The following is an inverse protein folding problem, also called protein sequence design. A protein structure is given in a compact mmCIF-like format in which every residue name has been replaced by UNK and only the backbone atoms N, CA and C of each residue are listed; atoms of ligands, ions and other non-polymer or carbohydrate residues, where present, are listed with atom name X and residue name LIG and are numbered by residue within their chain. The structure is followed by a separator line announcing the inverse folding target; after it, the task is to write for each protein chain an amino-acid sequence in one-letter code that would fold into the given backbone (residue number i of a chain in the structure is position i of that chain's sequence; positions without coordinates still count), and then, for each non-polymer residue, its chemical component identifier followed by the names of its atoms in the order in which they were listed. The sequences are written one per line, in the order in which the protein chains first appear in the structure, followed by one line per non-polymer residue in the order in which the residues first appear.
data_IF_350907423585
#
_entry.id   IF_350907423585
#
_cell.length_a   1.000
_cell.length_b   1.000
_cell.length_c   1.000
_cell.angle_alpha   90.00
_cell.angle_beta   90.00
_cell.angle_gamma   90.00
#
_symmetry.space_group_name_H-M   'P 1'
#
loop_
_entity.id
_entity.type
_entity.pdbx_description
1 polymer ?
#
# COMPACT_ATOMS: atom_id res chain seq x y z
N UNK A 1 -29.49 9.90 0.28
CA UNK A 1 -28.32 11.11 0.40
C UNK A 1 -28.73 11.19 -1.19
N UNK A 2 -29.70 12.51 -1.35
CA UNK A 2 -29.97 13.32 -2.46
C UNK A 2 -28.32 13.62 -3.32
N UNK A 3 -28.02 12.78 -4.88
CA UNK A 3 -26.85 13.09 -5.65
C UNK A 3 -26.75 13.94 -5.36
N UNK A 4 -25.50 14.73 -5.02
CA UNK A 4 -25.03 15.71 -5.89
C UNK A 4 -24.98 15.85 -6.76
N UNK A 5 -25.50 16.93 -7.64
CA UNK A 5 -25.78 17.41 -8.68
C UNK A 5 -24.63 17.62 -9.81
N UNK A 6 -23.74 16.88 -10.60
CA UNK A 6 -23.13 17.07 -11.54
C UNK A 6 -22.83 18.88 -11.90
N UNK A 7 -22.37 19.19 -11.21
CA UNK A 7 -21.54 20.74 -11.74
C UNK A 7 -20.59 20.69 -13.25
N UNK A 8 -20.66 21.26 -14.10
CA UNK A 8 -19.81 21.83 -15.20
C UNK A 8 -19.00 20.96 -15.80
N UNK A 9 -19.43 20.01 -16.41
CA UNK A 9 -18.44 19.55 -17.84
C UNK A 9 -19.07 20.75 -18.69
N UNK A 10 -18.06 21.97 -19.47
CA UNK A 10 -18.41 22.56 -20.38
C UNK A 10 -18.99 21.07 -21.67
N UNK A 11 -19.29 21.41 -22.28
CA UNK A 11 -20.06 20.82 -23.70
C UNK A 11 -19.24 20.82 -24.56
N UNK A 12 -17.93 18.87 -25.04
CA UNK A 12 -17.34 18.94 -25.68
C UNK A 12 -17.66 20.03 -27.23
N UNK A 13 -18.81 20.52 -28.06
CA UNK A 13 -19.12 21.22 -28.75
C UNK A 13 -19.23 22.93 -28.65
N UNK A 14 -19.37 23.50 -27.38
CA UNK A 14 -19.17 25.05 -27.46
C UNK A 14 -17.98 25.63 -27.80
N UNK A 15 -16.96 24.83 -27.64
CA UNK A 15 -15.91 25.82 -28.48
C UNK A 15 -15.73 24.84 -30.04
N UNK A 16 -16.03 23.87 -30.58
CA UNK A 16 -16.65 24.09 -32.11
C UNK A 16 -17.86 24.72 -32.94
N UNK A 17 -18.44 25.34 -31.71
CA UNK A 17 -19.86 26.66 -32.35
C UNK A 17 -19.22 27.49 -32.60
N UNK A 18 -18.29 27.65 -31.96
CA UNK A 18 -17.33 29.48 -32.15
C UNK A 18 -16.66 29.28 -32.93
N UNK A 19 -16.21 28.10 -33.94
CA UNK A 19 -14.80 27.85 -34.89
C UNK A 19 -13.38 27.62 -34.42
N UNK A 20 -13.51 27.06 -33.31
CA UNK A 20 -12.09 27.15 -32.61
C UNK A 20 -12.43 24.96 -32.60
N UNK A 21 -10.75 24.78 -32.58
CA UNK A 21 -10.46 23.16 -32.46
C UNK A 21 -11.01 22.76 -31.22
N UNK A 22 -11.05 21.06 -31.49
CA UNK A 22 -11.66 21.04 -30.13
C UNK A 22 -10.27 20.85 -28.93
N UNK A 23 -10.42 21.13 -27.66
CA UNK A 23 -9.27 21.32 -27.14
C UNK A 23 -9.82 20.63 -26.02
N UNK A 24 -9.28 19.12 -26.07
CA UNK A 24 -9.10 18.21 -23.96
C UNK A 24 -8.60 19.23 -23.03
N UNK A 25 -9.19 19.83 -22.18
CA UNK A 25 -8.36 20.33 -21.01
C UNK A 25 -8.64 19.57 -20.04
N UNK A 26 -6.84 18.54 -19.96
CA UNK A 26 -6.73 17.87 -18.55
C UNK A 26 -6.64 18.44 -18.00
N UNK A 27 -7.46 18.39 -16.27
CA UNK A 27 -7.01 19.31 -15.20
C UNK A 27 -5.98 18.40 -14.71
N UNK A 28 -4.67 18.83 -14.51
CA UNK A 28 -3.78 18.29 -14.44
C UNK A 28 -3.47 19.03 -12.28
N UNK A 29 -3.12 17.78 -11.33
CA UNK A 29 -2.89 18.01 -10.48
C UNK A 29 -2.21 19.54 -9.76
N UNK A 30 -3.33 20.22 -9.32
CA UNK A 30 -3.39 21.46 -8.70
C UNK A 30 -2.76 21.73 -7.51
N UNK A 31 -3.06 23.14 -6.98
CA UNK A 31 -1.91 23.35 -5.63
C UNK A 31 -3.06 22.67 -4.70
N UNK A 32 -2.13 22.10 -3.17
CA UNK A 32 -2.86 21.76 -2.37
C UNK A 32 -3.78 23.19 -1.63
N UNK A 33 -5.06 22.51 -1.33
CA UNK A 33 -5.71 23.52 -0.51
C UNK A 33 -5.51 23.34 0.97
N UNK A 34 -4.71 24.11 1.51
CA UNK A 34 -4.75 24.59 2.59
C UNK A 34 -6.31 25.11 3.90
N UNK A 35 -6.83 26.03 2.71
CA UNK A 35 -7.82 26.54 3.27
C UNK A 35 -9.03 25.94 4.25
N UNK A 36 -9.19 24.57 4.12
CA UNK A 36 -10.35 23.62 4.74
C UNK A 36 -9.71 23.16 6.25
N UNK A 37 -10.24 22.98 7.53
CA UNK A 37 -9.63 22.47 8.22
C UNK A 37 -9.91 21.41 8.69
N UNK A 38 -9.32 20.24 9.34
CA UNK A 38 -10.20 19.25 9.51
C UNK A 38 -10.42 17.79 8.50
N UNK A 39 -9.36 17.90 7.40
CA UNK A 39 -9.54 17.25 6.53
C UNK A 39 -8.68 16.09 6.65
N UNK A 40 -8.60 14.78 6.91
CA UNK A 40 -8.16 13.68 6.55
C UNK A 40 -7.84 12.47 5.75
N UNK A 41 -6.80 12.86 4.47
CA UNK A 41 -6.52 12.77 2.71
C UNK A 41 -6.41 11.66 2.66
N UNK A 42 -6.49 10.85 2.27
CA UNK A 42 -5.95 9.60 1.91
C UNK A 42 -5.42 9.76 0.82
N UNK A 43 -3.83 9.12 0.54
CA UNK A 43 -3.50 9.63 -0.58
C UNK A 43 -3.38 7.65 -1.12
N UNK A 44 -3.77 7.03 -2.10
CA UNK A 44 -3.71 5.62 -2.18
C UNK A 44 -3.34 5.16 -3.68
N UNK A 45 -2.59 4.54 -3.83
CA UNK A 45 -2.49 3.80 -4.72
C UNK A 45 -1.10 2.48 -5.14
N UNK A 46 -1.01 1.72 -6.31
CA UNK A 46 0.07 0.88 -6.13
C UNK A 46 1.47 1.43 -5.72
N UNK A 47 2.55 0.28 -5.31
CA UNK A 47 3.43 0.80 -5.25
C UNK A 47 4.20 1.41 -6.20
N UNK A 48 4.90 2.51 -6.49
CA UNK A 48 5.42 3.32 -7.80
C UNK A 48 4.73 4.47 -7.99
N UNK A 49 3.43 4.64 -7.62
CA UNK A 49 2.31 5.68 -8.22
C UNK A 49 2.63 6.89 -7.59
N UNK A 50 3.95 7.42 -7.22
CA UNK A 50 4.38 8.67 -6.40
C UNK A 50 3.36 9.21 -5.01
N UNK A 51 2.75 8.17 -4.25
CA UNK A 51 2.00 8.84 -2.78
C UNK A 51 3.05 9.53 -2.09
N UNK A 52 4.19 9.51 -2.30
CA UNK A 52 5.69 9.93 -1.29
C UNK A 52 6.17 11.28 -2.02
N UNK A 53 5.65 11.19 -3.24
CA UNK A 53 6.22 12.67 -4.36
C UNK A 53 4.58 13.35 -4.52
N UNK A 54 4.22 12.90 -4.11
CA UNK A 54 2.65 14.50 -3.53
C UNK A 54 2.93 14.49 -2.49
N UNK A 55 3.36 13.96 -1.11
CA UNK A 55 4.04 14.70 -0.25
C UNK A 55 4.89 15.90 -0.44
N UNK A 56 5.68 15.41 -1.02
CA UNK A 56 6.53 16.49 -1.38
C UNK A 56 6.31 17.97 -1.68
N UNK A 57 5.23 17.48 -2.77
CA UNK A 57 4.72 18.41 -3.20
C UNK A 57 3.66 19.24 -2.64
N UNK A 58 2.81 18.89 -1.81
CA UNK A 58 2.03 19.72 -0.42
C UNK A 58 3.03 20.49 0.25
N UNK A 59 4.11 19.96 0.32
CA UNK A 59 5.30 20.74 1.23
C UNK A 59 5.70 21.88 0.58
N UNK A 60 6.32 22.07 -0.79
CA UNK A 60 6.56 22.74 -1.76
C UNK A 60 5.70 24.01 -1.85
N UNK A 61 3.87 23.60 -1.68
CA UNK A 61 2.42 24.15 -1.80
C UNK A 61 2.90 25.19 -0.52
N UNK A 62 2.66 23.94 0.54
CA UNK A 62 2.70 24.91 2.13
C UNK A 62 4.01 25.91 2.09
N UNK A 63 5.47 26.14 1.82
CA UNK A 63 6.38 26.98 1.47
C UNK A 63 5.40 28.09 0.74
N UNK A 64 5.40 28.04 -0.36
CA UNK A 64 4.54 28.91 -1.08
C UNK A 64 3.39 29.42 -0.25
N UNK A 65 2.76 29.06 0.60
CA UNK A 65 1.39 29.25 1.44
C UNK A 65 2.20 30.23 2.36
N UNK A 66 3.06 29.39 3.13
CA UNK A 66 3.55 30.79 4.37
C UNK A 66 4.10 32.41 3.91
N UNK A 67 4.33 31.87 2.87
CA UNK A 67 4.78 33.48 2.53
C UNK A 67 3.51 34.25 1.96
N UNK A 68 2.37 34.13 1.96
CA UNK A 68 1.15 35.08 1.93
C UNK A 68 0.92 35.81 3.22
N UNK A 69 -0.01 36.33 2.78
CA UNK A 69 0.00 38.07 3.98
C UNK A 69 -1.22 36.90 5.28
N UNK A 70 -1.10 38.00 6.10
CA UNK A 70 -1.54 37.76 7.67
C UNK A 70 -3.36 37.20 7.32
N UNK A 71 -3.92 38.07 6.48
CA UNK A 71 -5.44 37.46 5.82
C UNK A 71 -5.20 35.82 4.99
N UNK A 72 -4.24 35.26 4.70
CA UNK A 72 -4.71 34.25 3.99
C UNK A 72 -3.79 33.47 5.44
N UNK A 73 -2.73 33.57 6.75
CA UNK A 73 -2.94 33.53 7.44
C UNK A 73 -4.35 32.76 8.45
N UNK A 74 -4.75 33.90 8.38
CA UNK A 74 -6.47 33.60 9.48
C UNK A 74 -7.06 32.86 8.76
N UNK A 75 -7.13 32.93 7.36
CA UNK A 75 -7.90 32.02 6.80
C UNK A 75 -7.77 30.09 6.54
N UNK A 76 -6.07 30.06 7.26
CA UNK A 76 -5.69 28.98 7.14
C UNK A 76 -5.15 28.69 8.63
N UNK A 77 -5.83 29.34 9.17
CA UNK A 77 -5.75 28.77 10.58
C UNK A 77 -6.60 28.53 11.38
N UNK A 78 -6.99 27.01 12.30
CA UNK A 78 -7.88 26.90 13.12
C UNK A 78 -7.73 26.30 14.47
N UNK A 79 -8.46 26.95 15.60
CA UNK A 79 -8.07 26.81 17.06
C UNK A 79 -6.34 26.61 17.22
N UNK A 80 -5.61 27.23 17.07
CA UNK A 80 -4.15 27.71 17.55
C UNK A 80 -3.41 26.69 16.50
N UNK A 81 -4.00 26.09 15.96
CA UNK A 81 -2.90 25.83 14.64
C UNK A 81 -2.70 26.20 13.37
N UNK A 82 -1.60 26.42 12.49
CA UNK A 82 -1.50 26.90 10.86
C UNK A 82 -1.04 25.36 9.64
N UNK A 83 -2.13 25.20 9.16
CA UNK A 83 -2.19 24.37 8.33
C UNK A 83 -1.18 24.44 7.18
N UNK A 84 -0.45 25.67 6.99
CA UNK A 84 0.48 26.32 5.95
C UNK A 84 1.73 25.56 6.83
N UNK A 85 1.81 25.56 8.14
CA UNK A 85 2.95 24.96 8.70
C UNK A 85 2.46 22.89 8.34
N UNK A 86 3.85 22.56 7.78
CA UNK A 86 3.52 20.90 7.54
C UNK A 86 4.72 20.33 8.62
N UNK A 87 4.30 19.34 9.19
CA UNK A 87 5.15 18.31 9.49
C UNK A 87 5.08 16.66 9.03
N UNK A 88 6.05 16.22 9.01
CA UNK A 88 6.43 14.88 8.17
C UNK A 88 6.48 13.58 9.26
N UNK A 89 6.06 12.51 9.42
CA UNK A 89 6.03 11.69 10.40
C UNK A 89 6.02 10.38 9.45
N UNK A 90 7.13 9.96 9.92
CA UNK A 90 7.43 8.08 9.02
C UNK A 90 7.31 6.98 10.10
N UNK A 91 7.12 6.09 9.78
CA UNK A 91 7.28 4.57 10.41
C UNK A 91 8.71 4.01 11.18
N UNK A 92 9.25 4.01 12.34
CA UNK A 92 10.56 3.28 12.45
C UNK A 92 10.74 2.26 11.31
N UNK A 93 9.01 1.27 11.38
CA UNK A 93 9.50 -0.12 10.21
C UNK A 93 10.15 0.54 8.98
N UNK A 94 10.06 1.63 8.15
CA UNK A 94 10.60 1.92 7.20
C UNK A 94 11.86 2.37 6.75
N UNK A 95 12.35 2.76 8.49
CA UNK A 95 13.96 3.47 8.23
C UNK A 95 14.73 2.61 7.89
N UNK A 96 14.81 1.24 7.36
CA UNK A 96 15.80 0.68 6.08
C UNK A 96 15.79 1.14 4.91
N UNK A 97 14.65 1.34 4.52
CA UNK A 97 14.63 1.91 3.16
C UNK A 97 15.32 3.52 3.08
N UNK A 98 16.16 3.82 3.45
CA UNK A 98 16.27 5.46 3.41
C UNK A 98 17.63 5.92 4.03
N UNK A 99 18.47 4.56 4.09
CA UNK A 99 19.83 5.18 5.11
C UNK A 99 20.74 5.61 4.42
N UNK A 100 20.16 6.07 2.80
CA UNK A 100 21.26 7.02 2.30
C UNK A 100 21.20 8.40 2.21
N UNK A 101 19.24 8.97 2.75
CA UNK A 101 18.86 9.86 2.62
C UNK A 101 19.31 10.56 4.02
N UNK A 102 19.47 11.66 4.33
CA UNK A 102 19.43 12.63 5.54
C UNK A 102 18.68 12.51 6.64
N UNK A 103 18.52 12.13 7.58
CA UNK A 103 17.85 12.25 8.78
C UNK A 103 16.82 12.97 8.83
N UNK A 104 16.44 14.03 8.47
CA UNK A 104 15.55 14.93 8.05
C UNK A 104 14.93 14.64 6.63
N UNK A 105 15.52 14.24 6.12
CA UNK A 105 15.00 13.67 4.64
C UNK A 105 13.49 13.40 4.59
N UNK A 106 12.03 13.92 3.69
CA UNK A 106 10.91 12.88 3.09
C UNK A 106 11.88 12.44 1.99
N UNK A 107 12.29 11.26 2.07
CA UNK A 107 12.30 10.84 0.62
C UNK A 107 11.58 10.23 0.11
N UNK A 108 11.84 10.18 -1.27
CA UNK A 108 10.65 9.45 -2.39
C UNK A 108 11.71 8.95 -4.29
N UNK A 109 10.87 8.42 -4.77
CA UNK A 109 11.63 7.76 -5.67
C UNK A 109 12.12 9.38 -7.04
N UNK A 110 13.53 8.87 -6.66
CA UNK A 110 14.21 10.06 -7.61
C UNK A 110 14.47 11.68 -7.13
N UNK A 111 14.39 11.78 -5.75
CA UNK A 111 14.60 12.62 -4.79
C UNK A 111 14.45 12.98 -3.54
N UNK A 112 14.57 14.00 -2.95
CA UNK A 112 13.75 14.59 -1.07
C UNK A 112 13.77 15.76 -1.27
N UNK A 113 12.85 15.92 0.46
CA UNK A 113 13.32 17.34 0.80
C UNK A 113 14.02 17.26 2.38
N UNK A 114 14.27 18.28 2.21
CA UNK A 114 14.95 18.29 3.97
C UNK A 114 13.80 19.55 4.20
N UNK A 115 13.20 18.58 5.83
CA UNK A 115 12.11 18.83 6.50
C UNK A 115 12.66 19.85 7.47
N UNK A 116 14.16 19.61 7.64
CA UNK A 116 15.13 20.09 9.02
C UNK A 116 14.15 19.87 10.32
N UNK A 117 13.78 20.54 11.27
CA UNK A 117 13.23 20.17 12.65
C UNK A 117 11.70 19.41 12.29
N UNK A 118 11.02 19.72 11.65
CA UNK A 118 9.58 19.83 11.01
C UNK A 118 9.49 17.92 10.36
N UNK A 119 10.19 17.19 11.45
CA UNK A 119 9.84 15.50 11.05
C UNK A 119 10.89 15.17 12.09
N UNK A 120 9.51 13.66 12.24
CA UNK A 120 10.07 12.99 13.25
C UNK A 120 9.49 11.67 12.48
N UNK A 121 10.41 10.49 13.39
CA UNK A 121 10.28 8.62 13.32
C UNK A 121 9.36 8.10 14.49
N UNK A 122 8.50 7.76 14.47
CA UNK A 122 7.76 7.22 15.30
C UNK A 122 7.30 5.91 14.92
N UNK A 123 7.09 5.03 16.18
CA UNK A 123 6.79 3.26 16.27
C UNK A 123 5.37 3.62 16.24
N UNK A 124 4.70 4.21 16.79
CA UNK A 124 3.30 3.94 17.11
C UNK A 124 2.62 5.04 17.43
N UNK A 125 1.08 4.86 17.66
CA UNK A 125 0.46 6.01 18.45
C UNK A 125 0.46 6.74 19.14
N UNK A 126 1.21 6.24 20.11
CA UNK A 126 1.65 7.06 21.34
C UNK A 126 3.18 7.98 20.75
N UNK A 127 4.24 7.57 19.95
CA UNK A 127 4.87 8.56 19.38
C UNK A 127 4.23 9.81 18.80
N UNK A 128 3.06 9.59 17.68
CA UNK A 128 1.93 10.44 17.17
C UNK A 128 1.83 11.33 18.15
N UNK A 129 1.70 11.31 19.58
CA UNK A 129 0.58 11.79 20.12
C UNK A 129 1.34 13.12 20.92
N UNK A 130 2.64 12.76 20.97
CA UNK A 130 4.40 13.18 21.44
C UNK A 130 4.70 14.10 20.70
N UNK A 131 4.34 13.46 19.05
CA UNK A 131 4.90 14.70 18.18
C UNK A 131 3.52 16.18 17.87
N UNK A 132 2.51 15.47 18.48
CA UNK A 132 1.46 16.36 18.24
C UNK A 132 1.18 17.16 19.67
N UNK A 133 1.95 16.92 20.57
CA UNK A 133 1.91 18.03 21.76
C UNK A 133 3.11 18.90 21.56
N UNK A 134 4.46 18.39 21.21
CA UNK A 134 5.96 18.91 21.10
C UNK A 134 5.86 20.21 20.02
N UNK A 135 4.60 19.73 19.08
CA UNK A 135 4.51 20.80 17.75
C UNK A 135 2.90 21.39 17.96
N UNK A 136 2.53 22.24 18.53
CA UNK A 136 1.31 22.67 18.86
C UNK A 136 0.44 23.93 18.05
N UNK A 137 1.46 23.84 16.69
CA UNK A 137 0.73 25.48 15.99
C UNK A 137 1.35 24.60 14.39
N UNK A 138 1.23 23.55 14.28
CA UNK A 138 1.43 22.67 13.23
C UNK A 138 -0.06 22.21 12.58
N UNK A 139 -0.49 22.65 11.58
CA UNK A 139 -1.77 22.90 11.19
C UNK A 139 -1.96 21.00 10.21
N UNK A 140 -1.08 20.53 9.53
CA UNK A 140 -0.79 19.69 8.75
C UNK A 140 0.16 18.76 9.05
N UNK A 141 -0.25 17.31 9.33
CA UNK A 141 0.34 16.13 9.45
C UNK A 141 0.38 15.33 8.15
N UNK A 142 1.75 15.17 7.33
CA UNK A 142 1.77 14.06 6.40
C UNK A 142 2.24 12.92 7.19
N UNK A 143 1.41 12.06 7.58
CA UNK A 143 2.05 10.62 7.82
C UNK A 143 2.03 9.03 6.76
N UNK A 144 3.17 9.22 6.88
CA UNK A 144 3.89 8.16 5.63
C UNK A 144 3.13 6.61 6.03
N UNK A 145 3.15 5.82 5.07
CA UNK A 145 2.85 4.28 5.30
C UNK A 145 1.81 4.31 6.96
N UNK A 146 0.88 5.47 6.86
CA UNK A 146 0.28 4.93 7.55
C UNK A 146 -0.71 4.01 8.49
N UNK A 147 -1.03 2.97 7.26
CA UNK A 147 -1.40 1.43 7.32
C UNK A 147 -0.69 0.83 7.95
N UNK A 148 0.65 1.10 8.31
CA UNK A 148 1.59 -0.28 9.46
C UNK A 148 1.86 0.59 10.62
N UNK A 149 0.89 1.74 11.16
CA UNK A 149 0.68 1.96 12.55
C UNK A 149 -0.47 0.66 13.28
N UNK A 150 -0.64 0.66 14.89
CA UNK A 150 -1.43 0.57 15.24
C UNK A 150 -2.81 1.41 15.14
N UNK A 151 -4.05 0.52 15.19
CA UNK A 151 -5.12 0.65 14.94
C UNK A 151 -5.71 1.93 15.43
N UNK A 152 -5.42 2.30 16.76
CA UNK A 152 -5.48 3.70 17.72
C UNK A 152 -5.17 4.69 16.91
N UNK A 153 -4.54 4.91 16.10
CA UNK A 153 -3.79 6.00 15.03
C UNK A 153 -5.19 6.54 14.19
N UNK A 154 -6.00 5.89 13.45
CA UNK A 154 -7.05 6.19 12.99
C UNK A 154 -8.20 7.02 14.33
N UNK A 155 -8.08 6.71 15.86
CA UNK A 155 -8.82 7.70 16.39
C UNK A 155 -8.29 9.07 16.66
N UNK A 156 -6.68 8.73 16.86
CA UNK A 156 -5.73 10.04 17.42
C UNK A 156 -6.46 10.98 16.54
N UNK A 157 -5.93 10.59 14.79
CA UNK A 157 -5.99 11.68 13.93
C UNK A 157 -7.08 11.97 14.04
N UNK A 158 -8.56 11.11 13.81
CA UNK A 158 -9.97 11.63 13.72
C UNK A 158 -9.68 12.99 15.07
N UNK A 159 -9.74 12.73 16.02
CA UNK A 159 -10.40 13.56 17.26
C UNK A 159 -9.35 14.71 17.06
N UNK A 160 -7.89 14.80 16.68
CA UNK A 160 -7.48 16.27 16.71
C UNK A 160 -7.92 16.68 15.53
N UNK A 161 -8.40 16.09 14.46
CA UNK A 161 -8.84 17.04 13.04
C UNK A 161 -9.93 17.21 13.62
N UNK A 162 -10.96 17.07 14.54
CA UNK A 162 -12.31 17.58 14.69
C UNK A 162 -12.22 18.58 15.33
N UNK A 163 -11.71 18.51 16.85
CA UNK A 163 -11.31 19.57 18.05
C UNK A 163 -10.27 20.44 17.31
N UNK A 164 -9.20 20.58 16.62
CA UNK A 164 -8.20 21.63 16.89
C UNK A 164 -8.57 21.77 14.58
N UNK A 165 -9.11 21.12 14.04
CA UNK A 165 -8.49 21.35 12.97
C UNK A 165 -8.00 21.15 11.69
N UNK A 166 -6.83 20.17 12.40
CA UNK A 166 -5.72 19.77 11.81
C UNK A 166 -6.04 19.18 10.31
N UNK A 167 -5.42 19.31 9.82
CA UNK A 167 -5.20 18.36 8.37
C UNK A 167 -4.33 17.17 8.09
N UNK A 168 -4.98 15.43 8.26
CA UNK A 168 -3.70 15.10 7.88
C UNK A 168 -3.76 14.44 6.50
N UNK A 169 -2.53 13.97 5.98
CA UNK A 169 -2.03 13.78 4.65
C UNK A 169 -1.58 12.28 5.10
N UNK A 170 -2.27 11.28 4.09
CA UNK A 170 -1.71 9.74 4.46
C UNK A 170 -1.93 9.05 3.21
N UNK A 171 -0.46 9.54 2.51
CA UNK A 171 0.03 8.53 1.66
C UNK A 171 0.54 6.84 2.09
N UNK A 172 -0.10 6.05 1.70
CA UNK A 172 -0.43 4.71 2.09
C UNK A 172 -0.60 3.98 0.87
N UNK A 173 -0.15 2.69 1.26
CA UNK A 173 -1.25 1.60 0.41
C UNK A 173 -2.71 0.73 1.67
N UNK A 174 -3.01 0.81 0.60
CA UNK A 174 -4.77 0.31 1.30
C UNK A 174 -4.93 -1.45 0.60
N UNK A 175 -4.32 -1.68 -0.22
CA UNK A 175 -4.62 -2.46 -0.93
C UNK A 175 -3.09 -3.22 -0.87
N UNK A 176 -3.42 -4.78 -0.14
CA UNK A 176 -1.84 -5.76 -0.35
C UNK A 176 -1.76 -6.46 -1.58
N UNK A 177 -0.52 -7.16 -2.20
CA UNK A 177 -0.72 -8.07 -3.31
C UNK A 177 -1.63 -8.85 -3.55
N UNK A 178 -2.70 -9.30 -2.97
CA UNK A 178 -3.46 -10.09 -2.97
C UNK A 178 -4.75 -9.15 -3.47
N UNK A 179 -4.92 -8.07 -3.39
CA UNK A 179 -5.58 -6.90 -3.70
C UNK A 179 -6.70 -7.23 -2.86
N UNK A 180 -6.76 -7.65 -1.66
CA UNK A 180 -7.51 -7.29 -0.42
C UNK A 180 -6.71 -5.84 0.32
N UNK A 181 -8.14 -6.02 1.17
CA UNK A 181 -7.58 -4.41 2.17
C UNK A 181 -6.16 -4.86 3.07
N UNK A 182 -5.35 -4.10 2.93
CA UNK A 182 -4.26 -4.75 3.79
C UNK A 182 -3.72 -5.31 4.88
N UNK A 183 -4.52 -4.29 6.26
CA UNK A 183 -4.63 -4.93 7.51
C UNK A 183 -6.35 -3.84 7.96
N UNK A 184 -6.60 -3.64 9.25
CA UNK A 184 -7.52 -3.40 9.89
C UNK A 184 -7.29 -2.22 10.13
N UNK A 185 -5.99 -1.42 10.21
CA UNK A 185 -5.61 -0.38 10.41
C UNK A 185 -5.82 0.69 9.28
N UNK A 186 -5.95 0.10 7.98
CA UNK A 186 -6.05 0.68 6.24
C UNK A 186 -7.66 1.28 6.31
N UNK A 187 -8.70 -0.19 7.10
CA UNK A 187 -9.98 -0.29 6.98
C UNK A 187 -10.58 0.80 7.72
N UNK A 188 -9.80 1.30 8.38
CA UNK A 188 -10.33 2.17 9.81
C UNK A 188 -9.76 3.80 9.40
N UNK A 189 -8.72 3.74 8.40
CA UNK A 189 -8.62 4.86 7.71
C UNK A 189 -9.43 5.32 6.84
N UNK A 190 -9.73 4.61 5.84
CA UNK A 190 -11.24 4.60 5.03
C UNK A 190 -12.38 4.90 5.60
N UNK A 191 -12.21 4.43 6.89
CA UNK A 191 -13.67 5.09 7.70
C UNK A 191 -13.71 6.28 8.15
N UNK A 192 -12.40 7.12 8.33
CA UNK A 192 -12.24 8.38 8.62
C UNK A 192 -12.18 9.38 8.07
N UNK A 193 -11.61 8.85 6.77
CA UNK A 193 -11.51 9.54 4.86
C UNK A 193 -12.35 10.73 5.50
N UNK A 194 -12.16 11.77 4.91
CA UNK A 194 -12.81 12.64 4.22
C UNK A 194 -12.82 12.84 2.73
N UNK A 195 -11.48 12.68 2.05
CA UNK A 195 -10.85 13.13 0.77
C UNK A 195 -10.29 11.60 0.90
N UNK A 196 -10.57 11.34 -0.94
CA UNK A 196 -9.80 9.98 -1.32
C UNK A 196 -8.93 10.50 -2.37
N UNK A 197 -7.48 10.49 -2.45
CA UNK A 197 -6.54 10.87 -4.00
C UNK A 197 -5.89 9.44 -4.46
N UNK A 198 -6.76 9.18 -5.26
CA UNK A 198 -6.32 8.12 -6.28
C UNK A 198 -5.18 7.98 -7.30
N UNK A 199 -3.63 8.01 -6.59
CA UNK A 199 -2.85 7.56 -7.45
C UNK A 199 -2.90 6.27 -8.60
N UNK A 200 -2.69 6.66 -9.86
CA UNK A 200 -2.40 5.13 -10.48
C UNK A 200 -0.74 5.34 -11.12
N UNK A 201 -0.66 4.00 -11.52
CA UNK A 201 1.04 4.19 -11.92
C UNK A 201 1.00 3.85 -13.81
N UNK A 202 1.75 2.97 -14.33
CA UNK A 202 2.09 2.59 -15.38
C UNK A 202 1.84 0.88 -15.09
N UNK A 203 1.88 0.40 -15.90
CA UNK A 203 0.98 -1.01 -15.50
C UNK A 203 2.91 -1.52 -15.97
N UNK A 204 3.80 -1.84 -15.28
CA UNK A 204 5.02 -2.21 -15.58
C UNK A 204 5.69 -3.67 -16.92
N UNK A 205 4.29 -3.73 -17.52
CA UNK A 205 4.93 -5.44 -18.01
C UNK A 205 4.90 -4.51 -19.38
N UNK A 206 6.27 -5.13 -19.95
CA UNK A 206 6.88 -4.78 -20.89
C UNK A 206 6.48 -4.64 -22.19
N UNK A 207 5.14 -5.15 -22.71
CA UNK A 207 4.04 -4.67 -23.66
C UNK A 207 3.16 -3.98 -23.08
N UNK A 208 2.80 -3.57 -21.87
CA UNK A 208 1.86 -2.92 -21.58
C UNK A 208 1.96 -1.46 -21.28
N UNK A 209 0.67 -0.48 -21.40
CA UNK A 209 0.69 1.06 -21.32
C UNK A 209 -0.44 1.27 -20.56
N UNK A 210 -1.54 0.40 -19.76
CA UNK A 210 -2.75 0.68 -18.98
C UNK A 210 -1.82 1.32 -17.69
N UNK A 211 -3.05 1.78 -17.19
CA UNK A 211 -2.92 1.81 -15.74
C UNK A 211 -3.06 0.69 -14.71
N UNK A 212 -2.03 1.09 -13.86
CA UNK A 212 -1.79 -0.04 -12.68
C UNK A 212 -2.70 0.27 -11.38
N UNK A 213 -3.50 -0.31 -10.97
CA UNK A 213 -4.14 0.09 -9.68
C UNK A 213 -3.24 -1.06 -8.71
N UNK A 214 -2.90 -1.93 -9.27
CA UNK A 214 -2.18 -3.06 -8.14
C UNK A 214 -0.61 -3.13 -7.80
N UNK A 215 -0.32 -3.10 -6.69
CA UNK A 215 0.92 -3.67 -6.53
C UNK A 215 1.02 -5.48 -6.78
N UNK A 216 1.78 -5.71 -7.60
CA UNK A 216 1.80 -7.20 -8.20
C UNK A 216 3.19 -7.33 -7.02
N UNK A 217 3.54 -8.63 -6.96
CA UNK A 217 4.44 -9.36 -5.93
C UNK A 217 5.22 -10.45 -7.15
N UNK A 218 6.30 -10.38 -6.74
CA UNK A 218 6.90 -11.51 -8.04
C UNK A 218 8.24 -11.85 -7.26
N UNK A 219 8.68 -13.31 -8.00
CA UNK A 219 10.07 -13.53 -7.46
C UNK A 219 10.61 -14.18 -9.08
N UNK A 220 11.82 -13.71 -9.09
CA UNK A 220 12.51 -14.07 -10.38
C UNK A 220 13.48 -15.37 -10.12
N UNK A 221 13.22 -16.47 -11.06
CA UNK A 221 14.17 -17.92 -10.58
C UNK A 221 14.39 -18.10 -11.90
N UNK A 222 15.67 -18.47 -12.68
CA UNK A 222 16.49 -18.66 -13.14
C UNK A 222 16.10 -17.66 -14.80
N UNK A 223 15.91 -16.30 -13.88
CA UNK A 223 15.58 -15.16 -15.13
C UNK A 223 14.08 -15.33 -15.30
N UNK A 224 13.22 -16.02 -15.05
CA UNK A 224 11.99 -16.54 -14.95
C UNK A 224 11.16 -15.65 -14.16
N UNK A 225 10.64 -14.67 -15.01
CA UNK A 225 9.10 -13.81 -13.72
C UNK A 225 8.44 -14.91 -13.07
N UNK A 226 8.11 -15.23 -11.90
CA UNK A 226 7.37 -15.71 -10.90
C UNK A 226 6.50 -15.03 -9.75
N UNK A 227 5.16 -15.25 -10.99
CA UNK A 227 3.96 -14.96 -9.48
C UNK A 227 3.95 -15.18 -8.15
N UNK A 228 4.13 -14.48 -6.87
CA UNK A 228 3.57 -14.67 -5.49
C UNK A 228 2.28 -15.56 -5.20
N UNK A 229 2.78 -16.70 -4.73
CA UNK A 229 1.14 -17.40 -4.49
C UNK A 229 0.28 -17.01 -3.50
N UNK A 230 -1.22 -16.98 -3.76
CA UNK A 230 -1.77 -16.33 -2.62
C UNK A 230 -1.29 -16.33 -0.96
N UNK A 231 -1.17 -17.50 -0.68
CA UNK A 231 -0.46 -18.11 0.39
C UNK A 231 0.64 -17.53 0.64
N UNK A 232 1.57 -16.53 0.09
CA UNK A 232 2.60 -16.12 0.39
C UNK A 232 2.35 -15.30 1.49
N UNK A 233 3.81 -15.11 2.66
CA UNK A 233 2.92 -14.10 3.60
C UNK A 233 2.75 -12.81 3.45
N UNK A 234 1.62 -12.17 4.11
CA UNK A 234 1.56 -11.00 3.55
C UNK A 234 2.45 -9.46 3.69
N UNK A 235 3.57 -9.83 4.87
CA UNK A 235 4.55 -8.39 5.26
C UNK A 235 5.91 -9.28 4.55
N UNK A 236 6.58 -8.81 3.99
CA UNK A 236 7.82 -9.02 3.63
C UNK A 236 8.41 -7.47 3.10
N UNK A 237 9.34 -6.87 3.90
CA UNK A 237 9.66 -5.70 3.15
C UNK A 237 10.62 -5.53 2.32
N UNK A 238 11.11 -5.14 1.52
CA UNK A 238 11.69 -5.18 0.25
C UNK A 238 10.90 -4.29 -0.85
N UNK A 239 11.94 -4.06 -2.19
CA UNK A 239 10.79 -4.07 -3.46
C UNK A 239 11.89 -2.62 -4.00
N UNK A 240 12.80 -1.83 -3.44
CA UNK A 240 13.55 -0.78 -4.34
C UNK A 240 14.43 -1.26 -5.50
N UNK A 241 14.70 -2.50 -5.02
CA UNK A 241 15.63 -3.43 -6.24
C UNK A 241 15.27 -4.21 -6.75
N UNK A 242 15.39 -4.43 -8.47
CA UNK A 242 15.55 -5.73 -8.71
C UNK A 242 16.01 -7.04 -8.24
N UNK A 243 15.84 -7.97 -7.83
CA UNK A 243 16.73 -9.42 -7.61
C UNK A 243 16.58 -10.44 -8.17
N UNK A 244 17.19 -11.47 -8.55
CA UNK A 244 16.91 -12.59 -9.28
C UNK A 244 17.38 -13.35 -7.84
N UNK A 245 16.44 -13.92 -7.20
CA UNK A 245 16.00 -14.34 -5.89
C UNK A 245 14.95 -14.85 -5.33
N UNK A 246 15.06 -16.51 -5.22
CA UNK A 246 13.50 -17.62 -4.75
C UNK A 246 13.69 -16.94 -3.86
N UNK A 247 14.24 -16.34 -2.76
CA UNK A 247 13.43 -15.92 -1.49
C UNK A 247 13.20 -14.76 -1.28
N UNK A 248 13.59 -13.90 -2.11
CA UNK A 248 12.92 -12.28 -1.65
C UNK A 248 12.44 -12.16 -2.86
N UNK A 249 11.21 -11.68 -2.50
CA UNK A 249 9.73 -10.85 -3.74
C UNK A 249 10.48 -9.60 -4.42
N UNK A 250 10.38 -9.37 -5.32
CA UNK A 250 10.10 -8.02 -5.69
C UNK A 250 9.03 -7.38 -6.12
N UNK A 251 8.71 -6.29 -6.03
CA UNK A 251 7.18 -5.32 -6.25
C UNK A 251 7.38 -4.47 -7.53
N UNK A 252 6.11 -4.72 -8.28
CA UNK A 252 5.91 -3.77 -9.35
C UNK A 252 4.41 -3.55 -9.09
N UNK A 253 3.96 -2.15 -10.42
CA UNK A 253 2.75 -2.18 -10.34
C UNK A 253 2.21 -2.38 -11.72
N UNK A 254 1.14 -3.08 -11.85
CA UNK A 254 0.77 -4.02 -12.53
C UNK A 254 -0.90 -3.68 -12.93
N UNK A 255 -1.40 -3.59 -14.39
CA UNK A 255 -2.85 -3.29 -14.47
C UNK A 255 -3.60 -4.81 -14.07
N UNK A 256 -5.14 -4.49 -13.99
CA UNK A 256 -5.62 -6.16 -13.92
C UNK A 256 -5.31 -6.66 -15.14
N UNK A 257 -5.12 -6.99 -15.90
CA UNK A 257 -4.87 -8.21 -17.02
C UNK A 257 -3.44 -8.92 -16.29
N UNK A 258 -2.47 -8.20 -16.18
CA UNK A 258 -0.99 -8.53 -15.89
C UNK A 258 -0.86 -8.87 -14.40
N UNK A 259 -1.92 -8.76 -13.43
CA UNK A 259 -1.23 -8.90 -11.94
C UNK A 259 -1.93 -10.44 -11.89
N UNK A 260 -0.74 -10.89 -11.48
CA UNK A 260 -1.27 -12.27 -11.72
C UNK A 260 -1.48 -13.13 -9.90
N UNK A 261 -2.22 -13.75 -9.63
CA UNK A 261 -2.44 -14.68 -8.15
C UNK A 261 -3.00 -15.88 -8.40
N UNK A 262 -2.02 -16.86 -8.46
CA UNK A 262 -1.85 -18.31 -7.91
C UNK A 262 -2.44 -18.65 -7.07
N UNK A 263 -3.07 -19.97 -7.05
CA UNK A 263 -3.57 -20.68 -5.80
C UNK A 263 -4.29 -20.16 -4.73
N UNK A 264 -5.35 -19.09 -5.30
CA UNK A 264 -6.26 -18.87 -4.23
C UNK A 264 -7.11 -19.97 -3.95
N UNK A 265 -7.84 -20.45 -4.94
CA UNK A 265 -8.43 -22.01 -4.87
C UNK A 265 -7.99 -22.36 -3.82
N UNK A 266 -6.52 -23.02 -4.11
CA UNK A 266 -5.86 -24.09 -3.25
C UNK A 266 -5.82 -24.01 -2.15
N UNK A 267 -5.28 -22.60 -1.62
CA UNK A 267 -5.42 -21.96 -0.54
C UNK A 267 -6.36 -22.20 0.27
N UNK A 268 -7.87 -21.98 -0.02
CA UNK A 268 -9.03 -22.34 0.55
C UNK A 268 -9.45 -23.49 0.95
N UNK A 269 -9.29 -24.35 -0.57
CA UNK A 269 -10.35 -26.02 -0.42
C UNK A 269 -9.17 -26.99 0.18
N UNK A 270 -8.10 -26.65 -0.09
CA UNK A 270 -6.83 -27.51 0.69
C UNK A 270 -6.41 -27.34 1.90
N UNK A 271 -5.50 -26.09 1.69
CA UNK A 271 -4.35 -25.55 2.76
C UNK A 271 -5.02 -25.18 3.91
N UNK A 272 -6.24 -24.59 4.05
CA UNK A 272 -6.63 -24.25 4.99
C UNK A 272 -7.65 -25.54 5.59
N UNK A 273 -7.89 -26.15 5.13
CA UNK A 273 -8.69 -27.24 5.66
C UNK A 273 -7.63 -28.28 6.42
N UNK A 274 -6.55 -28.27 5.61
CA UNK A 274 -4.93 -29.31 6.59
C UNK A 274 -4.75 -28.37 7.74
N UNK A 275 -4.79 -27.16 7.81
CA UNK A 275 -4.42 -26.52 8.84
C UNK A 275 -5.71 -26.36 9.88
N UNK A 276 -6.65 -27.08 9.73
CA UNK A 276 -7.83 -26.85 10.53
C UNK A 276 -8.25 -28.55 10.84
N UNK A 277 -8.14 -29.38 10.35
CA UNK A 277 -7.37 -30.73 10.70
C UNK A 277 -6.59 -31.14 12.05
N UNK A 278 -5.17 -30.32 11.59
CA UNK A 278 -3.92 -30.21 12.10
C UNK A 278 -4.01 -29.52 13.40
N UNK A 279 -4.85 -28.45 13.64
CA UNK A 279 -5.35 -28.15 14.71
C UNK A 279 -6.19 -29.24 15.93
N UNK A 280 -6.97 -29.55 15.68
CA UNK A 280 -7.84 -30.54 15.88
C UNK A 280 -7.41 -32.09 16.69
N UNK A 281 -5.34 -31.85 15.98
CA UNK A 281 -4.78 -33.04 16.29
C UNK A 281 -4.52 -34.19 15.55
N UNK A 282 -4.97 -34.00 14.30
CA UNK A 282 -4.65 -34.84 12.75
C UNK A 282 -4.01 -34.06 12.12
N UNK A 283 -2.80 -34.00 12.52
CA UNK A 283 -1.24 -33.36 11.52
C UNK A 283 -1.06 -33.84 10.10
N UNK A 284 -1.39 -35.60 10.35
CA UNK A 284 -0.39 -36.31 9.37
C UNK A 284 -0.82 -35.32 8.21
N UNK A 285 -1.96 -35.49 7.57
CA UNK A 285 -1.88 -34.71 5.94
C UNK A 285 -1.21 -33.67 5.73
N UNK A 286 -1.46 -32.90 6.65
CA UNK A 286 -0.62 -31.55 6.25
C UNK A 286 1.20 -31.66 6.54
N UNK A 287 1.61 -32.37 6.91
CA UNK A 287 2.93 -33.08 7.24
C UNK A 287 3.13 -33.67 5.89
N UNK A 288 2.64 -34.14 5.10
CA UNK A 288 2.48 -35.12 3.98
C UNK A 288 2.53 -33.87 2.94
N UNK A 289 1.61 -33.29 2.93
CA UNK A 289 1.56 -31.95 2.02
C UNK A 289 2.85 -30.91 2.23
N UNK A 290 3.02 -30.68 3.49
CA UNK A 290 4.75 -29.89 3.90
C UNK A 290 5.66 -30.60 2.99
N UNK A 291 5.92 -32.18 3.30
CA UNK A 291 6.81 -32.71 2.82
C UNK A 291 7.01 -32.72 1.34
N UNK A 292 5.63 -32.72 0.57
CA UNK A 292 5.47 -32.96 -0.93
C UNK A 292 5.90 -31.59 -1.41
N UNK A 293 5.45 -30.36 -0.75
CA UNK A 293 6.02 -29.35 -1.47
C UNK A 293 7.64 -28.52 -1.20
N UNK A 294 7.77 -29.52 -0.02
CA UNK A 294 9.84 -29.27 -0.09
C UNK A 294 10.44 -30.43 -0.78
N UNK A 295 9.60 -31.41 -0.91
CA UNK A 295 11.05 -32.55 -1.85
C UNK A 295 10.54 -33.39 -3.06
N UNK A 296 8.86 -33.00 -3.16
CA UNK A 296 8.31 -33.81 -4.30
C UNK A 296 6.83 -33.00 -4.99
N UNK A 297 7.35 -31.74 -5.31
CA UNK A 297 6.58 -30.66 -5.61
C UNK A 297 5.06 -31.22 -6.77
N UNK A 298 6.00 -31.82 -7.56
CA UNK A 298 4.68 -32.86 -8.51
C UNK A 298 3.50 -33.62 -8.02
N UNK A 299 3.98 -33.82 -6.71
CA UNK A 299 3.08 -35.03 -6.10
C UNK A 299 2.38 -33.97 -5.26
N UNK A 300 2.38 -32.49 -4.82
CA UNK A 300 1.71 -31.95 -3.83
C UNK A 300 0.29 -31.70 -4.39
N UNK A 301 -0.65 -31.42 -3.82
CA UNK A 301 -1.55 -31.11 -3.93
C UNK A 301 -2.04 -29.77 -4.56
N UNK A 302 -0.70 -28.99 -4.39
CA UNK A 302 -1.09 -27.55 -4.87
C UNK A 302 -0.12 -27.73 -6.77
N UNK A 303 0.79 -28.60 -6.78
CA UNK A 303 0.75 -28.78 -8.09
C UNK A 303 -0.18 -29.18 -8.81
N UNK A 304 -1.13 -29.74 -8.51
CA UNK A 304 -2.34 -30.78 -9.38
C UNK A 304 -3.03 -30.19 -9.49
N UNK A 305 -3.21 -29.06 -8.34
CA UNK A 305 -4.32 -27.81 -8.29
C UNK A 305 -3.90 -26.94 -9.39
N UNK A 306 -2.95 -26.71 -9.53
CA UNK A 306 -1.97 -25.51 -10.58
C UNK A 306 -2.21 -25.86 -11.76
N UNK A 307 -2.00 -27.08 -12.16
CA UNK A 307 -1.78 -28.13 -13.59
C UNK A 307 -3.26 -27.89 -14.20
N UNK A 308 -4.36 -28.67 -13.38
CA UNK A 308 -6.12 -28.79 -13.60
C UNK A 308 -6.38 -27.42 -13.55
N UNK A 309 -6.12 -26.55 -12.95
CA UNK A 309 -6.36 -24.76 -12.92
C UNK A 309 -5.95 -23.94 -14.14
N UNK A 310 -4.99 -23.97 -14.47
CA UNK A 310 -3.67 -23.55 -15.18
C UNK A 310 -3.12 -24.00 -16.29
N UNK A 311 -2.74 -25.28 -16.05
CA UNK A 311 -2.10 -25.65 -17.19
C UNK A 311 -2.70 -25.80 -18.61
N UNK A 312 -3.83 -25.85 -19.26
CA UNK A 312 -4.67 -25.71 -20.57
C UNK A 312 -4.38 -24.18 -21.07
N UNK A 313 -4.27 -23.26 -20.58
CA UNK A 313 -4.59 -21.88 -20.51
C UNK A 313 -3.25 -21.54 -21.25
N UNK A 314 -3.62 -20.06 -22.23
CA UNK A 314 -2.83 -19.58 -23.24
C UNK A 314 -1.34 -18.71 -22.41
N UNK A 315 -1.68 -18.61 -21.03
CA UNK A 315 -0.75 -18.04 -20.19
C UNK A 315 -0.03 -19.30 -19.11
N UNK A 316 -0.39 -20.31 -19.40
CA UNK A 316 0.24 -21.32 -18.86
C UNK A 316 1.61 -21.19 -17.60
N UNK A 317 2.26 -21.18 -18.57
CA UNK A 317 3.90 -20.80 -17.81
C UNK A 317 4.03 -19.88 -16.71
N UNK A 318 3.19 -18.27 -17.06
CA UNK A 318 3.69 -17.97 -15.92
C UNK A 318 2.82 -18.45 -14.88
N UNK A 319 1.81 -18.56 -15.08
CA UNK A 319 1.06 -19.54 -13.52
C UNK A 319 1.57 -20.87 -13.04
N UNK A 320 2.09 -21.65 -14.32
CA UNK A 320 3.34 -22.65 -13.56
C UNK A 320 4.75 -22.07 -13.07
N UNK A 321 5.08 -21.07 -13.17
CA UNK A 321 6.63 -20.08 -12.44
C UNK A 321 6.09 -20.06 -11.46
N UNK A 322 4.83 -20.01 -11.05
CA UNK A 322 4.46 -19.83 -9.37
C UNK A 322 4.90 -20.67 -8.22
N UNK A 323 5.35 -21.93 -9.11
CA UNK A 323 5.59 -22.95 -7.59
C UNK A 323 7.28 -22.77 -7.60
N UNK A 324 8.01 -21.96 -8.35
CA UNK A 324 9.71 -22.42 -8.41
C UNK A 324 10.01 -21.63 -7.22
N UNK A 325 9.50 -20.81 -6.84
CA UNK A 325 10.26 -19.73 -5.46
C UNK A 325 10.41 -20.72 -4.28
N UNK A 326 11.44 -20.89 -4.06
CA UNK A 326 12.37 -21.37 -2.62
C UNK A 326 10.88 -21.23 -1.42
N UNK A 327 11.20 -22.28 -0.47
CA UNK A 327 10.37 -22.75 1.29
C UNK A 327 8.72 -22.38 0.60
N UNK A 328 8.35 -23.45 0.25
CA UNK A 328 7.12 -23.53 -0.36
C UNK A 328 6.21 -23.68 0.70
N UNK A 329 6.64 -24.69 1.80
CA UNK A 329 5.97 -25.11 2.63
C UNK A 329 6.26 -24.40 3.68
N UNK A 330 7.21 -23.87 3.54
CA UNK A 330 7.57 -22.59 5.29
C UNK A 330 6.54 -21.35 4.82
N UNK A 331 6.57 -21.18 3.78
CA UNK A 331 5.28 -19.93 3.57
C UNK A 331 4.16 -20.68 3.59
N UNK A 332 3.83 -21.88 3.64
CA UNK A 332 2.77 -22.62 3.63
C UNK A 332 2.34 -22.32 5.37
N UNK A 333 2.84 -22.73 6.27
CA UNK A 333 2.80 -23.01 7.63
C UNK A 333 2.83 -21.44 7.74
N UNK A 334 3.92 -20.62 7.40
CA UNK A 334 3.78 -18.95 8.19
C UNK A 334 2.15 -18.52 7.89
N UNK A 335 1.33 -18.59 6.64
CA UNK A 335 0.12 -18.34 6.57
C UNK A 335 -0.92 -19.38 7.05
N UNK A 336 -0.49 -20.59 7.66
CA UNK A 336 -1.85 -20.94 8.52
C UNK A 336 -1.44 -20.61 9.91
N UNK A 337 0.34 -20.58 10.33
CA UNK A 337 0.32 -19.98 11.70
C UNK A 337 0.24 -17.88 12.00
N UNK A 338 0.27 -17.38 10.97
CA UNK A 338 0.42 -16.12 11.26
C UNK A 338 -0.85 -15.12 10.78
N UNK A 339 -1.47 -16.00 10.30
CA UNK A 339 -2.65 -15.63 9.07
C UNK A 339 -4.29 -15.83 9.50
N UNK A 340 -4.10 -17.31 9.29
CA UNK A 340 -5.18 -18.17 9.86
C UNK A 340 -5.32 -18.46 11.25
N UNK A 341 -4.16 -18.17 12.00
CA UNK A 341 -4.18 -18.70 13.51
C UNK A 341 -4.57 -20.09 13.79
N UNK A 342 -4.11 -21.06 12.80
CA UNK A 342 -4.78 -23.12 12.98
C UNK A 342 -3.81 -23.36 13.25
N UNK A 343 -2.57 -22.98 13.20
CA UNK A 343 -1.26 -23.27 14.03
C UNK A 343 -0.62 -23.32 15.63
N UNK A 344 -0.68 -23.96 16.05
CA UNK A 344 0.41 -23.65 17.42
C UNK A 344 1.82 -23.47 17.50
N UNK A 345 2.90 -22.75 17.85
CA UNK A 345 3.99 -22.47 17.64
C UNK A 345 5.02 -24.09 17.91
N UNK A 346 4.18 -24.59 18.87
CA UNK A 346 4.75 -25.92 18.95
C UNK A 346 5.08 -27.12 17.27
N UNK A 347 3.78 -26.91 16.95
CA UNK A 347 3.36 -27.77 15.96
C UNK A 347 3.82 -27.06 14.42
N UNK A 348 4.15 -25.91 14.45
CA UNK A 348 4.27 -25.12 13.35
C UNK A 348 6.40 -25.50 13.22
N UNK A 349 6.98 -25.48 14.76
CA UNK A 349 8.76 -25.50 14.90
C UNK A 349 8.48 -27.33 14.40
N UNK A 350 7.52 -28.14 14.62
CA UNK A 350 7.39 -29.59 13.64
C UNK A 350 7.45 -30.08 12.48
N UNK A 351 6.90 -28.84 11.51
CA UNK A 351 6.62 -29.25 10.22
C UNK A 351 7.89 -28.53 9.45
N UNK A 352 8.64 -27.38 10.03
CA UNK A 352 9.50 -27.12 9.40
C UNK A 352 10.66 -27.98 8.77
#
# INVERSE_FOLDING_TARGET
MPRIEERDKLPDDFLKSLGFPSITVHQTFTHFDFTLPGRRVLVIGPMGSGKTEFSARVWRDAAIAQKKSDVIRRLTSTNGVDRRKVFFVRSEIDGQRFQEYPGDALAYRNGYIRCGENIARIRDSFGLEQVLADNPEIGTFIIDEASFFDERIAYVVRNHSLERGILFIFPTLILNFRRDIFNSTARLMLDIATDVIPLTAYCEHPDCMKDAFYTYRYYRVDGQECPALYFDPLIIVGGDTQKDDPLNPNYCSRCDEHHYLPAKEYTFFHLKPLGERASRGDAGPLRDEMYALKHHISESALYQHMDQRYGSRPDAEIFMNAIKPGCLAEKALIYLFCEQNLLAEDLLVRLV
#
